data_IF_577299638503
#
_entry.id   IF_577299638503
#
_cell.length_a   1.000
_cell.length_b   1.000
_cell.length_c   1.000
_cell.angle_alpha   90.00
_cell.angle_beta   90.00
_cell.angle_gamma   90.00
#
_symmetry.space_group_name_H-M   'P 1'
#
loop_
_entity.id
_entity.type
_entity.pdbx_description
1 polymer ?
#
# COMPACT_ATOMS: atom_id res chain seq x y z
N UNK A 1 4.78 6.44 17.72
CA UNK A 1 3.66 6.42 16.99
C UNK A 1 4.23 5.33 15.60
N UNK A 2 5.39 5.63 15.63
CA UNK A 2 6.01 4.79 14.14
C UNK A 2 6.03 3.25 14.88
N UNK A 3 6.14 2.72 15.69
CA UNK A 3 6.29 1.59 15.96
C UNK A 3 4.81 1.05 16.05
N UNK A 4 3.46 1.81 16.13
CA UNK A 4 2.23 1.24 16.25
C UNK A 4 1.98 1.03 14.31
N UNK A 5 2.80 1.78 13.56
CA UNK A 5 2.35 1.67 12.14
C UNK A 5 3.10 0.55 11.65
N UNK A 6 4.38 -0.10 12.01
CA UNK A 6 5.18 -1.48 11.65
C UNK A 6 4.24 -3.07 12.51
N UNK A 7 3.25 -2.51 13.38
CA UNK A 7 2.69 -3.88 13.68
C UNK A 7 1.98 -4.73 13.51
N UNK A 8 2.36 -5.82 13.32
CA UNK A 8 1.52 -6.69 12.55
C UNK A 8 -0.39 -6.53 13.10
N UNK A 9 -0.60 -5.87 14.34
CA UNK A 9 -1.72 -5.70 15.27
C UNK A 9 -2.52 -4.33 14.31
N UNK A 10 -1.71 -3.92 13.84
CA UNK A 10 -2.30 -2.79 13.02
C UNK A 10 -4.08 -3.43 12.20
N UNK A 11 -4.90 -2.57 12.28
CA UNK A 11 -6.06 -2.91 11.76
C UNK A 11 -6.62 -2.47 10.50
N UNK A 12 -5.37 -3.31 9.29
CA UNK A 12 -5.41 -2.80 8.20
C UNK A 12 -5.46 -4.39 7.51
N UNK A 13 -5.35 -4.98 8.03
CA UNK A 13 -5.96 -6.76 7.65
C UNK A 13 -4.65 -7.62 7.12
N UNK A 14 -4.70 -8.35 6.58
CA UNK A 14 -3.87 -9.52 5.64
C UNK A 14 -2.64 -8.49 4.60
N UNK A 15 -1.85 -9.08 5.01
CA UNK A 15 -0.72 -8.65 3.69
C UNK A 15 -0.73 -8.82 2.31
N UNK A 16 -1.00 -7.73 1.63
CA UNK A 16 -1.45 -7.70 -0.29
C UNK A 16 -0.69 -8.84 -0.81
N UNK A 17 0.79 -9.09 0.01
CA UNK A 17 1.69 -10.05 -1.07
C UNK A 17 1.67 -11.84 -0.46
N UNK A 18 0.75 -11.89 1.03
CA UNK A 18 1.04 -13.27 1.47
C UNK A 18 0.58 -14.03 0.26
N UNK A 19 -0.48 -13.83 -0.54
CA UNK A 19 -0.96 -14.96 -1.44
C UNK A 19 -0.20 -15.48 -2.59
N UNK A 20 0.75 -14.31 -2.95
CA UNK A 20 1.52 -15.60 -4.03
C UNK A 20 2.85 -16.28 -3.01
N UNK A 21 3.06 -16.62 -2.70
CA UNK A 21 3.84 -17.86 -2.11
C UNK A 21 2.95 -18.99 -1.52
N UNK A 22 1.86 -18.68 -1.46
CA UNK A 22 1.11 -20.00 -1.28
C UNK A 22 0.15 -20.36 -3.08
N UNK A 23 0.02 -19.34 -3.80
CA UNK A 23 0.25 -19.89 -5.52
C UNK A 23 1.20 -20.39 -6.05
N UNK A 24 2.79 -19.72 -5.48
CA UNK A 24 3.98 -20.87 -5.67
C UNK A 24 4.21 -22.09 -5.72
N UNK A 25 3.90 -21.91 -4.19
CA UNK A 25 3.19 -23.65 -3.40
C UNK A 25 2.80 -24.48 -4.36
N UNK A 26 1.60 -24.42 -4.51
CA UNK A 26 0.44 -25.11 -4.82
C UNK A 26 0.99 -25.32 -6.97
N UNK A 27 1.50 -24.22 -7.13
CA UNK A 27 2.08 -24.53 -8.62
C UNK A 27 3.19 -24.88 -9.08
N UNK A 28 3.93 -25.25 -7.58
CA UNK A 28 5.52 -26.37 -7.87
C UNK A 28 6.17 -25.27 -7.96
N UNK A 29 6.09 -23.44 -8.06
CA UNK A 29 7.36 -22.63 -8.86
C UNK A 29 8.65 -22.83 -8.03
N UNK A 30 8.54 -23.19 -6.56
CA UNK A 30 10.10 -23.43 -6.01
C UNK A 30 9.73 -24.47 -4.88
N UNK A 31 10.80 -25.48 -4.86
CA UNK A 31 10.57 -26.32 -3.71
C UNK A 31 10.90 -25.79 -2.24
N UNK A 32 10.36 -26.69 -1.26
CA UNK A 32 10.74 -26.15 -0.01
C UNK A 32 11.90 -25.74 0.62
N UNK A 33 13.24 -26.57 -0.33
CA UNK A 33 14.66 -25.86 -0.05
C UNK A 33 15.24 -24.58 -0.62
N UNK A 34 14.09 -24.01 -1.31
CA UNK A 34 14.35 -22.78 -1.86
C UNK A 34 13.39 -21.42 -1.39
N UNK A 35 12.53 -22.08 -0.83
CA UNK A 35 11.47 -21.02 0.01
C UNK A 35 12.52 -19.34 0.82
N UNK A 36 13.20 -19.63 1.42
CA UNK A 36 14.00 -18.65 2.15
C UNK A 36 14.54 -17.63 0.61
N UNK A 37 15.20 -18.39 -0.67
CA UNK A 37 15.68 -17.35 -1.62
C UNK A 37 14.52 -17.18 -2.22
N UNK A 38 13.14 -17.64 -2.54
CA UNK A 38 12.07 -17.57 -2.87
C UNK A 38 11.32 -15.98 -2.29
N UNK A 39 11.35 -16.15 -0.66
CA UNK A 39 10.88 -15.18 -0.20
C UNK A 39 11.88 -13.63 -0.21
N UNK A 40 13.21 -13.74 -0.59
CA UNK A 40 14.18 -12.48 -0.57
C UNK A 40 13.81 -11.88 -2.12
N UNK A 41 13.04 -13.21 -3.01
CA UNK A 41 12.71 -12.68 -3.99
C UNK A 41 11.39 -11.45 -4.06
N UNK A 42 10.53 -12.01 -3.55
CA UNK A 42 9.50 -11.32 -3.74
C UNK A 42 9.77 -10.16 -2.79
N UNK A 43 10.64 -10.12 -1.37
CA UNK A 43 10.86 -9.18 -0.89
C UNK A 43 11.77 -7.94 -1.58
N UNK A 44 12.73 -8.38 -2.18
CA UNK A 44 13.09 -7.26 -3.50
C UNK A 44 12.33 -6.98 -4.60
N UNK A 45 11.39 -7.67 -4.71
CA UNK A 45 10.21 -7.11 -5.89
C UNK A 45 9.14 -6.03 -4.86
N UNK A 46 8.99 -6.76 -4.11
CA UNK A 46 8.33 -5.59 -3.37
C UNK A 46 8.78 -4.50 -3.44
N UNK A 47 10.06 -4.40 -2.62
CA UNK A 47 10.99 -2.94 -2.09
C UNK A 47 10.80 -2.28 -3.18
N UNK A 48 11.36 -2.85 -4.41
CA UNK A 48 11.76 -2.10 -5.83
C UNK A 48 10.95 -1.51 -6.26
N UNK A 49 9.28 -1.76 -6.41
CA UNK A 49 8.27 -1.49 -6.90
C UNK A 49 7.66 -0.91 -6.19
N UNK A 50 7.27 -0.73 -4.54
CA UNK A 50 6.48 -0.12 -4.22
C UNK A 50 7.50 1.31 -3.41
N UNK A 51 8.59 0.96 -2.78
CA UNK A 51 9.44 2.27 -2.51
C UNK A 51 9.55 3.51 -2.64
N UNK A 52 9.81 3.45 -4.68
CA UNK A 52 9.65 4.65 -4.91
C UNK A 52 8.77 5.27 -5.20
N UNK A 53 7.15 5.10 -4.88
CA UNK A 53 6.31 5.30 -4.53
C UNK A 53 5.63 5.77 -3.38
N UNK A 54 6.39 5.40 -2.05
CA UNK A 54 6.48 5.67 -0.78
C UNK A 54 7.39 7.11 -0.64
N UNK A 55 8.33 6.76 -1.54
CA UNK A 55 9.14 7.86 -1.37
C UNK A 55 8.83 9.27 -1.80
N UNK A 56 7.75 9.11 -3.51
CA UNK A 56 7.62 9.89 -3.81
C UNK A 56 6.35 10.70 -3.17
N UNK A 57 5.62 9.94 -2.91
CA UNK A 57 4.48 10.01 -1.22
C UNK A 57 4.98 10.94 -0.66
N UNK A 58 6.01 10.90 0.11
CA UNK A 58 6.42 11.65 1.54
C UNK A 58 7.40 12.85 0.63
N UNK A 59 7.78 12.99 -0.28
CA UNK A 59 8.36 14.42 -0.90
C UNK A 59 7.83 15.14 -1.30
N UNK A 60 6.29 14.52 -1.94
CA UNK A 60 5.27 15.38 -2.35
C UNK A 60 4.45 16.13 -0.56
N UNK A 61 4.70 15.29 0.39
CA UNK A 61 4.48 15.69 1.51
C UNK A 61 5.34 16.79 2.24
N UNK A 62 6.49 16.33 2.16
CA UNK A 62 7.84 17.35 2.78
C UNK A 62 7.49 18.92 1.90
N UNK A 63 7.06 19.21 0.34
CA UNK A 63 7.55 19.92 -0.44
C UNK A 63 6.21 20.64 -0.56
N UNK A 64 5.05 20.66 1.03
CA UNK A 64 3.39 20.95 0.93
C UNK A 64 4.00 22.43 1.22
N UNK A 65 4.13 23.15 0.48
CA UNK A 65 3.89 24.71 0.30
C UNK A 65 2.32 24.97 -0.48
N UNK A 66 1.79 23.63 -0.55
CA UNK A 66 0.88 23.88 -1.43
C UNK A 66 -0.32 23.63 -1.14
N UNK A 67 -1.69 23.89 -2.05
CA UNK A 67 -3.18 23.80 -0.90
C UNK A 67 -3.21 22.22 -1.07
N UNK A 68 -4.10 21.86 -0.37
CA UNK A 68 -4.16 20.30 0.06
C UNK A 68 -4.73 19.53 -0.72
N UNK A 69 -5.80 20.61 -1.65
CA UNK A 69 -6.24 19.65 -2.85
C UNK A 69 -4.96 19.53 -4.24
N UNK A 70 -4.12 20.29 -4.31
CA UNK A 70 -3.27 19.51 -5.16
C UNK A 70 -2.89 18.46 -4.72
N UNK A 71 -2.32 17.95 -3.28
CA UNK A 71 -1.80 17.47 -2.88
C UNK A 71 -2.43 16.41 -3.02
N UNK A 72 -4.17 15.99 -2.99
CA UNK A 72 -4.58 14.86 -2.58
C UNK A 72 -4.92 14.77 -4.19
N UNK A 73 -4.64 15.28 -5.52
CA UNK A 73 -4.80 15.31 -6.59
C UNK A 73 -3.32 14.39 -7.18
N UNK A 74 -2.38 14.89 -6.60
CA UNK A 74 -0.86 14.54 -7.44
C UNK A 74 -1.18 12.82 -6.33
N UNK A 75 -0.81 12.52 -5.35
CA UNK A 75 -1.05 11.06 -4.44
C UNK A 75 -2.44 10.36 -5.44
N UNK A 76 -3.67 10.72 -5.83
CA UNK A 76 -4.47 9.79 -6.63
C UNK A 76 -3.88 9.60 -7.85
N UNK A 77 -3.19 10.73 -8.43
CA UNK A 77 -2.07 10.25 -9.45
C UNK A 77 -1.31 9.49 -9.26
N UNK A 78 -0.26 9.52 -8.31
CA UNK A 78 0.53 8.53 -8.35
C UNK A 78 -0.19 7.00 -7.91
N UNK A 79 -1.41 7.39 -7.03
CA UNK A 79 -2.05 5.47 -6.81
C UNK A 79 -2.35 4.91 -7.48
N UNK A 80 -2.91 5.85 -8.72
CA UNK A 80 -3.27 5.26 -10.75
C UNK A 80 -2.33 5.03 -10.87
N UNK A 81 -1.15 4.54 -10.51
CA UNK A 81 0.31 4.66 -11.37
C UNK A 81 0.63 3.27 -10.67
N UNK A 82 0.25 3.33 -9.42
CA UNK A 82 1.11 2.45 -8.76
C UNK A 82 -0.33 0.79 -9.02
N UNK A 83 -1.55 1.30 -9.27
CA UNK A 83 -2.45 0.53 -9.70
C UNK A 83 -2.56 0.05 -10.63
N UNK A 84 -1.80 0.78 -11.94
CA UNK A 84 -1.46 0.29 -13.02
C UNK A 84 -0.28 -1.01 -12.81
N UNK A 85 0.64 -0.37 -12.67
CA UNK A 85 1.97 -1.48 -12.14
C UNK A 85 1.45 -2.77 -11.77
N UNK A 86 0.11 -2.97 -10.69
CA UNK A 86 -0.12 -4.17 -10.27
C UNK A 86 -0.77 -5.23 -11.58
N UNK A 87 0.07 -6.00 -11.65
CA UNK A 87 -0.97 -6.79 -12.69
C UNK A 87 -1.80 -7.85 -12.17
N UNK A 88 -1.57 -8.20 -10.54
CA UNK A 88 -2.15 -9.31 -10.34
C UNK A 88 -3.85 -8.49 -9.45
N UNK A 89 -5.10 -8.94 -10.24
CA UNK A 89 -6.13 -8.09 -9.42
C UNK A 89 -6.22 -8.85 -7.80
N UNK A 90 -5.82 -9.64 -7.64
CA UNK A 90 -6.06 -10.46 -6.63
C UNK A 90 -5.34 -9.17 -5.30
N UNK A 91 -3.71 -8.86 -5.30
CA UNK A 91 -3.02 -8.14 -4.88
C UNK A 91 -3.70 -6.69 -4.85
N UNK A 92 -4.21 -6.56 -6.02
CA UNK A 92 -4.50 -4.95 -6.32
C UNK A 92 -5.88 -4.89 -5.05
N UNK A 93 -6.60 -5.61 -5.13
CA UNK A 93 -7.67 -5.79 -4.61
C UNK A 93 -7.48 -5.93 -2.67
N UNK A 94 -6.30 -6.61 -2.56
CA UNK A 94 -5.53 -6.77 -1.34
C UNK A 94 -5.37 -5.33 -0.84
N UNK A 95 -4.44 -4.51 -1.74
CA UNK A 95 -3.79 -3.13 -1.14
C UNK A 95 -5.03 -2.27 -1.11
N UNK A 96 -5.89 -2.54 -1.66
CA UNK A 96 -6.94 -1.01 -1.50
C UNK A 96 -7.77 -1.86 -0.53
N UNK A 97 -8.12 -2.50 -0.12
CA UNK A 97 -8.64 -2.80 1.60
C UNK A 97 -7.48 -2.61 2.29
N UNK A 98 -6.84 -2.62 2.18
CA UNK A 98 -5.10 -2.44 3.28
C UNK A 98 -5.44 -1.01 3.41
N UNK A 99 -5.04 -0.70 2.40
CA UNK A 99 -5.36 0.94 2.71
C UNK A 99 -6.59 1.81 3.09
N UNK A 100 -7.42 1.21 2.47
CA UNK A 100 -8.79 1.51 3.07
C UNK A 100 -8.98 1.38 4.26
N UNK A 101 -8.66 0.56 5.09
CA UNK A 101 -8.65 0.29 6.69
C UNK A 101 -7.44 0.99 7.46
N UNK A 102 -6.33 0.98 6.65
CA UNK A 102 -5.58 2.37 6.89
C UNK A 102 -6.35 3.97 7.19
N UNK A 103 -6.59 4.40 5.85
CA UNK A 103 -7.54 6.05 6.08
C UNK A 103 -7.91 5.64 6.90
N UNK A 104 -8.64 4.68 6.81
CA UNK A 104 -10.04 4.91 8.40
C UNK A 104 -9.64 4.83 9.89
N UNK A 105 -8.32 3.91 9.87
CA UNK A 105 -8.07 3.93 11.41
C UNK A 105 -7.53 5.36 11.42
N UNK A 106 -6.84 6.14 10.57
CA UNK A 106 -6.48 7.32 10.60
C UNK A 106 -7.18 8.66 11.06
N UNK A 107 -8.60 8.15 10.14
CA UNK A 107 -9.30 9.33 10.65
C UNK A 107 -10.02 8.92 12.21
N UNK A 108 -10.16 7.60 12.27
CA UNK A 108 -10.51 7.68 13.76
C UNK A 108 -9.71 8.44 14.84
N UNK A 109 -8.38 8.43 14.61
CA UNK A 109 -7.17 8.85 15.56
C UNK A 109 -6.92 10.11 15.30
N UNK A 110 -6.97 10.80 13.94
CA UNK A 110 -6.78 12.36 13.91
C UNK A 110 -8.36 12.96 13.25
N UNK A 111 -9.54 13.42 13.87
CA UNK A 111 -10.38 13.62 13.30
C UNK A 111 -10.18 15.35 12.55
N UNK A 112 -9.27 15.90 12.86
CA UNK A 112 -9.15 17.25 12.41
C UNK A 112 -8.58 16.93 10.94
N UNK A 113 -8.23 15.61 10.26
CA UNK A 113 -7.78 15.55 8.86
C UNK A 113 -8.38 14.72 8.09
N UNK A 114 -9.77 14.42 8.95
CA UNK A 114 -10.95 13.27 8.57
C UNK A 114 -11.41 13.50 6.87
N UNK A 115 -11.83 15.09 6.80
CA UNK A 115 -12.23 16.11 5.77
C UNK A 115 -11.04 15.40 4.58
N UNK A 116 -10.10 15.77 4.47
CA UNK A 116 -9.31 15.30 3.38
C UNK A 116 -9.18 14.16 3.09
N UNK A 117 -9.29 13.05 4.08
CA UNK A 117 -8.99 11.57 4.34
C UNK A 117 -10.40 11.04 3.58
N UNK A 118 -11.43 11.69 3.45
CA UNK A 118 -12.85 11.63 3.22
C UNK A 118 -12.97 11.76 1.36
N UNK A 119 -12.48 12.93 1.42
CA UNK A 119 -12.08 13.39 -0.56
C UNK A 119 -10.70 12.59 -0.59
N UNK A 120 -10.16 11.77 -0.52
CA UNK A 120 -8.82 11.17 -0.88
C UNK A 120 -9.41 9.65 -1.31
N UNK A 121 -10.48 9.25 -0.55
CA UNK A 121 -10.75 7.92 -0.31
C UNK A 121 -11.56 7.69 -1.48
N UNK A 122 -12.54 8.88 -1.50
CA UNK A 122 -14.08 8.92 -2.82
C UNK A 122 -12.90 9.05 -3.97
N UNK A 123 -11.95 9.80 -4.17
CA UNK A 123 -11.08 9.96 -5.32
C UNK A 123 -10.41 8.14 -5.81
N UNK A 124 -9.46 7.87 -4.61
CA UNK A 124 -9.40 6.59 -5.04
C UNK A 124 -10.03 5.22 -5.34
N UNK A 125 -11.46 5.39 -4.47
CA UNK A 125 -12.23 4.11 -4.43
C UNK A 125 -13.51 3.82 -5.86
N UNK A 126 -13.02 4.76 -6.84
CA UNK A 126 -13.58 4.41 -7.68
C UNK A 126 -13.54 4.01 -8.80
#
# INVERSE_FOLDING_TARGET
MIYQLVDSSTPTGGFAHSNTIEAAWQFNLFKASELLEYCWDVLLQTITTTVPFVMSSCELFRLADRPEKDCIQKWTEMDAWLSASITSHVTRRASCVQGTAMLRAFSACFPHIQGGLHDLKRSALR
#
